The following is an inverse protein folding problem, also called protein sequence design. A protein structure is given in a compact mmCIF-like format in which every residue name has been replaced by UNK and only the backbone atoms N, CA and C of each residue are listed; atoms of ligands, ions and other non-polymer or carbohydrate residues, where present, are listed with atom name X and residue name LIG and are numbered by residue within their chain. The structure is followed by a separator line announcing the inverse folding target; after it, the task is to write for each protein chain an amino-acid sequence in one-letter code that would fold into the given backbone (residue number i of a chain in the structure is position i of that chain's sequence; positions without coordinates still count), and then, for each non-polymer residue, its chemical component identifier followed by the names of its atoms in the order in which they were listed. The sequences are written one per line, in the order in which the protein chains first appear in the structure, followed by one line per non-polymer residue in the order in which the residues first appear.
data_IF_274533417561
#
_entry.id   IF_274533417561
#
_cell.length_a   1.000
_cell.length_b   1.000
_cell.length_c   1.000
_cell.angle_alpha   90.00
_cell.angle_beta   90.00
_cell.angle_gamma   90.00
#
_symmetry.space_group_name_H-M   'P 1'
#
loop_
_entity.id
_entity.type
_entity.pdbx_description
1 polymer ?
#
# COMPACT_ATOMS: atom_id res chain seq x y z
N UNK A 1 -1.58 11.66 23.38
CA UNK A 1 -0.35 10.97 23.41
C UNK A 1 0.56 11.71 22.81
N UNK A 2 2.03 12.01 23.07
CA UNK A 2 2.92 12.38 22.41
C UNK A 2 3.37 11.67 21.52
N UNK A 3 3.38 10.54 21.49
CA UNK A 3 3.69 9.54 20.83
C UNK A 3 2.94 9.04 19.66
N UNK A 4 2.07 9.20 19.75
CA UNK A 4 0.59 9.03 18.52
C UNK A 4 0.78 10.40 17.47
N UNK A 5 1.03 11.85 17.86
CA UNK A 5 1.20 12.88 17.35
C UNK A 5 2.46 12.46 16.58
N UNK A 6 3.26 11.70 16.89
CA UNK A 6 4.72 11.41 16.34
C UNK A 6 4.66 10.99 14.80
N UNK A 7 3.64 9.40 15.28
CA UNK A 7 3.46 8.39 14.00
C UNK A 7 2.37 8.77 13.75
N UNK A 8 1.11 8.76 14.10
CA UNK A 8 -0.28 8.59 13.51
C UNK A 8 -1.27 9.38 14.21
N UNK A 9 -2.21 9.83 13.58
CA UNK A 9 -3.74 10.58 14.19
C UNK A 9 -3.93 9.09 14.68
N UNK A 10 -5.20 8.83 15.25
CA UNK A 10 -6.27 7.98 16.00
C UNK A 10 -6.92 7.38 14.01
N UNK A 11 -7.45 8.84 13.48
CA UNK A 11 -8.11 8.63 12.22
C UNK A 11 -7.31 7.61 11.07
N UNK A 12 -5.99 8.10 10.91
CA UNK A 12 -4.97 7.72 10.37
C UNK A 12 -4.58 5.77 11.06
N UNK A 13 -4.17 5.91 12.04
CA UNK A 13 -4.65 4.24 12.14
C UNK A 13 -5.19 3.31 11.96
N UNK A 14 -7.09 4.13 11.98
CA UNK A 14 -8.15 2.91 11.38
C UNK A 14 -8.01 3.32 9.82
N UNK A 15 -7.71 4.44 9.41
CA UNK A 15 -7.34 4.15 8.33
C UNK A 15 -6.62 2.86 7.58
N UNK A 16 -5.33 2.68 8.09
CA UNK A 16 -4.35 1.53 8.09
C UNK A 16 -5.11 -0.04 8.43
N UNK A 17 -5.76 0.02 9.46
CA UNK A 17 -6.21 -1.20 9.74
C UNK A 17 -7.24 -1.10 8.72
N UNK A 18 -8.23 -0.37 8.32
CA UNK A 18 -9.05 -1.07 7.25
C UNK A 18 -8.38 -1.60 6.17
N UNK A 19 -7.00 -0.70 5.36
CA UNK A 19 -6.17 -1.77 4.32
C UNK A 19 -5.69 -2.68 4.52
N UNK A 20 -5.13 -2.65 5.95
CA UNK A 20 -4.67 -4.79 6.16
C UNK A 20 -5.62 -5.47 6.19
N UNK A 21 -7.10 -5.12 6.57
CA UNK A 21 -8.05 -6.00 5.97
C UNK A 21 -8.54 -5.97 4.98
N UNK A 22 -7.86 -5.32 4.19
CA UNK A 22 -8.70 -5.22 2.53
C UNK A 22 -7.74 -6.41 1.95
N UNK A 23 -6.64 -6.44 2.52
CA UNK A 23 -4.89 -7.02 1.69
C UNK A 23 -4.31 -6.87 0.62
N UNK A 24 -3.41 -7.55 -0.06
CA UNK A 24 -2.89 -6.79 -0.63
C UNK A 24 -3.44 -6.56 -1.96
N UNK A 25 -3.12 -5.41 -2.64
CA UNK A 25 -4.09 -4.89 -3.39
C UNK A 25 -3.32 -5.94 -5.30
N UNK A 26 -2.61 -6.25 -5.14
CA UNK A 26 -1.90 -6.46 -6.26
C UNK A 26 -2.86 -8.07 -6.36
N UNK A 27 -2.52 -8.86 -4.67
CA UNK A 27 -3.19 -9.99 -4.83
C UNK A 27 -4.44 -10.58 -4.87
N UNK A 28 -4.97 -9.45 -4.35
CA UNK A 28 -6.57 -9.36 -4.81
C UNK A 28 -6.99 -9.04 -5.94
N UNK A 29 -6.27 -7.84 -6.40
CA UNK A 29 -6.68 -7.71 -8.16
C UNK A 29 -6.10 -8.03 -9.27
N UNK A 30 -5.11 -9.06 -8.73
CA UNK A 30 -4.53 -9.71 -10.12
C UNK A 30 -4.40 -10.96 -9.79
N UNK A 31 -3.97 -11.50 -8.65
CA UNK A 31 -4.00 -13.06 -8.43
C UNK A 31 -5.43 -13.52 -7.99
N UNK A 32 -6.16 -12.67 -8.07
CA UNK A 32 -7.09 -13.39 -7.38
C UNK A 32 -7.63 -14.63 -6.21
N UNK A 33 -6.60 -14.25 -5.06
CA UNK A 33 -6.30 -14.98 -4.01
C UNK A 33 -7.91 -14.98 -3.10
N UNK A 34 -8.59 -16.06 -2.98
CA UNK A 34 -9.44 -16.37 -1.51
C UNK A 34 -9.01 -16.06 -0.42
N UNK A 35 -7.31 -16.36 -0.11
CA UNK A 35 -7.40 -16.47 1.27
C UNK A 35 -5.95 -15.39 1.03
N UNK A 36 -6.17 -13.98 1.12
CA UNK A 36 -5.21 -12.71 1.04
C UNK A 36 -4.11 -13.45 2.34
N UNK A 37 -2.36 -13.37 2.00
CA UNK A 37 -1.31 -12.95 2.72
C UNK A 37 -1.86 -11.82 4.17
N UNK A 38 -1.09 -11.85 4.68
CA UNK A 38 -0.80 -10.58 5.47
C UNK A 38 0.44 -9.30 4.79
N UNK A 39 -0.40 -8.72 4.81
CA UNK A 39 0.02 -7.15 4.29
C UNK A 39 0.71 -6.34 5.07
N UNK A 40 1.63 -5.34 4.36
CA UNK A 40 2.22 -4.39 5.41
C UNK A 40 1.91 -3.42 4.54
N UNK A 41 1.79 -1.93 4.61
CA UNK A 41 1.38 -0.74 4.57
C UNK A 41 2.68 -0.03 3.80
N UNK A 42 2.68 0.31 2.66
CA UNK A 42 3.38 0.94 1.60
C UNK A 42 3.49 2.13 1.41
N UNK A 43 3.84 3.30 2.19
CA UNK A 43 3.80 4.59 1.55
C UNK A 43 4.55 4.73 0.19
N UNK A 44 3.13 5.96 -0.71
CA UNK A 44 3.47 6.14 -2.01
C UNK A 44 4.46 6.92 -1.53
N UNK A 45 5.83 7.28 -2.49
CA UNK A 45 6.32 8.04 -2.88
C UNK A 45 6.79 8.45 -3.92
N UNK A 46 6.20 9.28 -4.90
CA UNK A 46 6.06 10.06 -6.59
C UNK A 46 7.56 11.12 -6.23
N UNK A 47 7.39 11.39 -7.38
CA UNK A 47 8.40 12.60 -7.46
C UNK A 47 8.13 13.84 -7.28
N UNK A 48 6.67 14.10 -6.69
CA UNK A 48 6.25 15.14 -5.90
C UNK A 48 6.74 15.30 -4.78
N UNK A 49 7.27 13.89 -3.73
CA UNK A 49 7.39 13.49 -2.79
C UNK A 49 7.86 14.46 -1.35
N UNK A 50 7.34 15.57 -1.66
CA UNK A 50 7.45 16.51 -0.53
C UNK A 50 6.48 15.53 0.88
N UNK A 51 7.28 15.14 1.58
CA UNK A 51 6.58 14.24 2.24
C UNK A 51 5.66 13.55 2.28
N UNK A 52 5.55 12.59 2.78
CA UNK A 52 4.33 11.77 2.73
C UNK A 52 3.31 11.74 3.21
N UNK A 53 2.40 12.11 2.80
CA UNK A 53 1.13 12.29 3.16
C UNK A 53 0.06 10.63 4.11
N UNK A 54 -0.11 10.99 4.98
CA UNK A 54 -0.29 9.32 5.47
C UNK A 54 -1.37 8.95 4.58
N UNK A 55 -2.26 9.39 4.31
CA UNK A 55 -3.42 8.80 3.64
C UNK A 55 -2.76 8.26 2.10
N UNK A 56 -1.02 8.49 1.60
CA UNK A 56 -0.80 8.09 1.00
C UNK A 56 -0.12 6.91 0.71
N UNK A 57 -1.06 5.61 0.85
CA UNK A 57 -0.91 4.07 1.39
C UNK A 57 -1.63 3.57 0.82
N UNK A 58 -0.84 2.34 0.39
CA UNK A 58 -1.69 1.02 -0.43
C UNK A 58 -1.04 -0.53 0.24
N UNK A 59 -1.44 -1.37 0.95
CA UNK A 59 -1.21 -2.75 1.61
C UNK A 59 -0.60 -3.34 0.38
N UNK A 60 0.53 -4.02 0.98
CA UNK A 60 1.12 -4.64 -0.05
C UNK A 60 1.58 -5.92 1.05
N UNK A 61 1.61 -7.28 0.09
CA UNK A 61 1.87 -8.26 0.77
C UNK A 61 3.17 -8.46 1.19
N UNK A 62 4.28 -9.18 1.45
CA UNK A 62 5.57 -9.99 1.72
C UNK A 62 6.00 -10.02 0.35
N UNK A 63 5.61 -10.60 -0.73
CA UNK A 63 5.81 -10.97 -1.92
C UNK A 63 5.93 -9.67 -3.06
N UNK A 64 4.98 -9.04 -2.57
CA UNK A 64 4.63 -7.66 -3.62
C UNK A 64 5.50 -6.33 -3.27
N UNK A 65 5.78 -6.20 -1.64
CA UNK A 65 6.62 -5.33 -1.14
C UNK A 65 7.89 -5.23 -1.50
N UNK A 66 8.36 -6.46 -0.43
CA UNK A 66 10.18 -6.21 -0.42
C UNK A 66 10.68 -7.83 -1.16
N UNK A 67 9.41 -8.85 -1.48
CA UNK A 67 9.89 -10.25 -1.47
C UNK A 67 10.51 -10.21 -3.50
N UNK A 68 10.21 -11.25 -4.07
CA UNK A 68 10.66 -11.50 -5.01
C UNK A 68 9.96 -10.70 -6.32
N UNK A 69 8.97 -10.66 -6.22
CA UNK A 69 7.97 -9.52 -7.26
C UNK A 69 8.05 -8.06 -6.23
N UNK A 70 8.98 -7.98 -5.58
CA UNK A 70 8.51 -6.73 -4.38
C UNK A 70 8.96 -4.88 -5.12
N UNK A 71 7.95 -4.23 -4.91
CA UNK A 71 7.97 -2.89 -5.49
C UNK A 71 9.88 -2.27 -5.65
N UNK A 72 10.02 -2.85 -3.97
CA UNK A 72 11.31 -2.97 -3.33
C UNK A 72 12.81 -3.27 -4.02
N UNK A 73 12.02 -4.34 -4.62
CA UNK A 73 13.09 -5.63 -5.55
C UNK A 73 12.83 -5.16 -6.96
N UNK A 74 12.25 -5.39 -7.44
CA UNK A 74 11.93 -5.05 -8.88
C UNK A 74 11.90 -3.74 -9.42
N UNK A 75 12.01 -3.01 -8.64
CA UNK A 75 12.00 -1.63 -8.97
C UNK A 75 10.68 -1.03 -9.42
N UNK A 76 10.52 0.79 -9.16
CA UNK A 76 9.53 0.88 -9.40
C UNK A 76 8.71 0.90 -10.72
N UNK A 77 9.71 1.58 -11.70
CA UNK A 77 9.34 1.53 -12.89
C UNK A 77 8.54 0.12 -13.67
N UNK A 78 9.39 -1.10 -13.12
CA UNK A 78 8.93 -2.79 -13.57
C UNK A 78 7.67 -2.85 -12.81
N UNK A 79 7.41 -2.70 -11.42
CA UNK A 79 6.76 -2.89 -10.53
C UNK A 79 4.82 -2.48 -11.48
N UNK A 80 4.87 -1.11 -11.84
CA UNK A 80 4.08 0.19 -12.43
C UNK A 80 4.06 -0.56 -13.23
N UNK A 81 4.90 -1.44 -14.58
CA UNK A 81 4.22 -1.69 -16.02
C UNK A 81 3.72 -2.77 -15.27
N UNK A 82 3.81 -3.71 -14.25
CA UNK A 82 2.90 -4.67 -14.24
C UNK A 82 1.72 -4.55 -13.53
N UNK A 83 1.13 -3.84 -12.66
CA UNK A 83 0.47 -3.84 -11.85
C UNK A 83 -0.56 -2.37 -12.18
N UNK A 84 0.09 -1.44 -12.97
CA UNK A 84 -0.72 -0.13 -12.43
C UNK A 84 0.66 0.76 -11.74
N UNK A 85 0.37 2.01 -12.00
CA UNK A 85 1.12 3.24 -11.27
C UNK A 85 0.51 2.83 -10.01
N UNK A 86 1.01 3.06 -8.77
CA UNK A 86 1.08 3.14 -7.08
C UNK A 86 -0.41 4.09 -6.94
N UNK A 87 -0.41 5.33 -7.37
CA UNK A 87 -1.28 6.71 -7.38
C UNK A 87 -2.83 5.66 -8.15
N UNK A 88 -3.11 5.01 -9.28
CA UNK A 88 -3.75 4.59 -9.71
C UNK A 88 -4.44 3.39 -8.26
N UNK A 89 -3.62 2.50 -8.18
CA UNK A 89 -3.88 1.75 -6.84
C UNK A 89 -4.59 2.30 -5.79
N UNK A 90 -4.24 2.97 -5.51
CA UNK A 90 -4.31 3.91 -4.39
C UNK A 90 -6.15 4.53 -4.61
N UNK A 91 -6.06 5.34 -5.59
CA UNK A 91 -7.54 5.60 -5.81
C UNK A 91 -8.57 4.48 -5.93
N UNK A 92 -8.43 3.77 -6.46
CA UNK A 92 -9.04 1.85 -6.79
C UNK A 92 -9.71 1.70 -5.40
N UNK A 93 -8.14 1.80 -4.20
CA UNK A 93 -8.62 1.09 -3.25
C UNK A 93 -9.64 2.35 -2.61
N UNK A 94 -9.34 3.57 -2.49
CA UNK A 94 -10.08 4.79 -1.42
C UNK A 94 -11.51 4.42 -2.27
N UNK A 95 -11.78 3.98 -3.56
CA UNK A 95 -13.42 4.32 -4.14
C UNK A 95 -13.92 2.53 -3.25
N UNK A 96 -12.91 1.81 -3.28
CA UNK A 96 -13.50 0.47 -2.66
C UNK A 96 -13.53 0.28 -0.93
N UNK A 97 -12.82 1.60 -0.24
CA UNK A 97 -12.59 1.68 1.04
C UNK A 97 -14.39 2.40 1.36
#
# INVERSE_FOLDING_TARGET
DRQDSLMATKAEKLHMQKMVEFGCVVCRWYCEEDDLPPCNIHHIRDHTGMGMKDADMIPLCHTHHQGKLGIHTIGKKTWEERYGTQRELHQRLTEEL
#
